data_IF_536228007628
#
_entry.id   IF_536228007628
#
_cell.length_a   1.000
_cell.length_b   1.000
_cell.length_c   1.000
_cell.angle_alpha   90.00
_cell.angle_beta   90.00
_cell.angle_gamma   90.00
#
_symmetry.space_group_name_H-M   'P 1'
#
loop_
_entity.id
_entity.type
_entity.pdbx_description
1 polymer ?
#
# COMPACT_ATOMS: atom_id res chain seq x y z
N UNK A 1 1.99 22.94 -7.84
CA UNK A 1 0.74 22.16 -7.41
C UNK A 1 1.40 21.28 -6.36
N UNK A 2 0.90 21.40 -5.12
CA UNK A 2 2.11 20.28 -4.29
C UNK A 2 0.67 19.26 -4.27
N UNK A 3 0.78 17.82 -4.29
CA UNK A 3 -0.11 17.03 -4.20
C UNK A 3 0.16 16.55 -3.07
N UNK A 4 -1.37 16.63 -2.54
CA UNK A 4 -1.30 16.62 -1.21
C UNK A 4 -1.54 14.95 -0.69
N UNK A 5 -0.28 14.51 -0.81
CA UNK A 5 -0.86 13.02 -0.05
C UNK A 5 -1.99 12.22 0.69
N UNK A 6 -2.26 11.80 0.65
CA UNK A 6 -4.17 11.60 1.51
C UNK A 6 -3.76 9.78 1.83
N UNK A 7 -2.99 9.58 2.50
CA UNK A 7 -3.03 8.25 3.28
C UNK A 7 -4.50 8.02 3.92
N UNK A 8 -4.79 6.89 3.28
CA UNK A 8 -6.25 5.82 4.00
C UNK A 8 -6.16 4.98 4.55
N UNK A 9 -6.29 4.63 5.33
CA UNK A 9 -6.20 3.21 5.49
C UNK A 9 -7.40 2.28 5.32
N UNK A 10 -6.38 1.30 4.11
CA UNK A 10 -6.91 0.33 3.44
C UNK A 10 -7.16 -1.13 4.59
N UNK A 11 -8.81 -1.55 4.18
CA UNK A 11 -8.96 -2.55 4.70
C UNK A 11 -9.00 -3.69 3.80
N UNK A 12 -9.25 -3.67 2.55
CA UNK A 12 -8.97 -4.67 1.48
C UNK A 12 -8.31 -4.05 0.15
N UNK A 13 -7.88 -4.84 -1.13
CA UNK A 13 -7.29 -4.38 -2.01
C UNK A 13 -7.86 -5.62 -3.23
N UNK A 14 -8.26 -5.52 -4.28
CA UNK A 14 -8.08 -6.02 -5.30
C UNK A 14 -7.12 -5.71 -6.33
N UNK A 15 -5.89 -6.63 -6.78
CA UNK A 15 -4.90 -6.65 -7.69
C UNK A 15 -4.91 -6.90 -9.29
N UNK A 16 -5.09 -6.43 -10.35
CA UNK A 16 -5.45 -6.68 -11.54
C UNK A 16 -3.82 -6.58 -12.15
N UNK A 17 -3.37 -7.89 -12.77
CA UNK A 17 -2.81 -8.04 -13.79
C UNK A 17 -2.41 -8.05 -15.07
N UNK A 18 -2.28 -7.27 -16.06
CA UNK A 18 -2.77 -7.53 -17.65
C UNK A 18 -1.12 -7.77 -18.53
N UNK A 19 -0.73 -9.25 -18.29
CA UNK A 19 0.58 -9.29 -18.69
C UNK A 19 0.93 -8.87 -20.43
N UNK A 20 -0.22 -8.92 -21.04
CA UNK A 20 0.00 -8.41 -22.48
C UNK A 20 -0.21 -6.82 -22.69
N UNK A 21 -0.18 -6.21 -21.67
CA UNK A 21 -0.33 -4.95 -21.62
C UNK A 21 1.60 -4.10 -20.62
N UNK A 22 1.86 -5.34 -20.07
CA UNK A 22 2.90 -5.11 -19.01
C UNK A 22 2.74 -4.28 -18.08
N UNK A 23 1.57 -3.62 -17.85
CA UNK A 23 0.89 -3.23 -16.80
C UNK A 23 -0.31 -3.66 -15.62
N UNK A 24 -0.17 -3.18 -14.94
CA UNK A 24 -1.35 -3.77 -13.21
C UNK A 24 -2.11 -2.59 -12.83
N UNK A 25 -3.00 -2.77 -11.97
CA UNK A 25 -3.25 -1.30 -10.83
C UNK A 25 -4.03 -2.67 -9.75
N UNK A 26 -4.34 -1.28 -8.66
CA UNK A 26 -5.06 -1.59 -7.30
C UNK A 26 -6.31 -1.00 -7.77
N UNK A 27 -7.33 -1.85 -6.88
CA UNK A 27 -8.47 -1.35 -6.56
C UNK A 27 -8.26 -1.26 -4.87
N UNK A 28 -8.46 0.08 -4.15
CA UNK A 28 -8.67 0.08 -2.53
C UNK A 28 -9.59 -0.13 -2.29
N UNK A 29 -9.76 -0.62 -1.36
CA UNK A 29 -11.19 -0.34 -0.38
C UNK A 29 -10.87 0.28 0.82
N UNK A 30 -11.45 1.48 1.17
CA UNK A 30 -10.78 2.18 2.59
C UNK A 30 -11.62 1.69 3.52
N UNK A 31 -11.20 2.36 4.90
CA UNK A 31 -11.79 1.76 5.92
C UNK A 31 -13.21 2.48 5.70
N UNK A 32 -13.65 3.80 5.29
CA UNK A 32 -14.77 4.54 4.89
C UNK A 32 -15.74 3.99 4.00
N UNK A 33 -15.80 2.68 3.54
CA UNK A 33 -15.80 2.35 2.76
C UNK A 33 -15.81 1.99 1.25
N UNK A 34 -15.17 3.64 0.62
CA UNK A 34 -14.94 4.19 -0.59
C UNK A 34 -13.70 2.78 -1.01
N UNK A 35 -14.22 3.30 -2.07
CA UNK A 35 -13.11 1.95 -2.84
C UNK A 35 -12.78 2.59 -4.23
N UNK A 36 -11.51 2.74 -4.24
CA UNK A 36 -10.91 3.87 -5.52
C UNK A 36 -9.91 2.76 -6.19
N UNK A 37 -9.49 3.37 -7.53
CA UNK A 37 -8.13 2.83 -8.58
C UNK A 37 -7.35 3.26 -8.68
N UNK A 38 -5.70 3.08 -8.50
CA UNK A 38 -4.82 3.41 -8.43
C UNK A 38 -4.85 3.72 -10.36
N UNK A 39 -3.72 4.60 -10.88
CA UNK A 39 -3.53 4.48 -12.04
C UNK A 39 -2.62 3.08 -12.67
N UNK A 40 -2.28 3.12 -13.74
CA UNK A 40 -1.17 1.84 -14.30
C UNK A 40 -0.52 1.96 -14.01
N UNK A 41 0.49 0.71 -13.25
CA UNK A 41 1.55 0.60 -12.67
C UNK A 41 2.17 -0.12 -13.39
N UNK A 42 4.08 0.29 -13.92
CA UNK A 42 4.68 -0.90 -14.88
C UNK A 42 4.94 -2.17 -13.44
N UNK A 43 5.79 -3.12 -13.77
CA UNK A 43 5.66 -4.37 -13.46
C UNK A 43 6.61 -4.13 -11.81
N UNK A 44 7.37 -3.24 -12.37
CA UNK A 44 8.14 -2.96 -10.92
C UNK A 44 7.56 -2.47 -9.46
N UNK A 45 6.80 -1.31 -10.05
CA UNK A 45 5.97 -0.77 -8.93
C UNK A 45 5.05 -1.29 -8.42
N UNK A 46 4.21 -2.32 -9.52
CA UNK A 46 3.60 -3.33 -8.83
C UNK A 46 3.86 -4.61 -8.34
N UNK A 47 4.62 -5.06 -8.56
CA UNK A 47 5.35 -6.45 -7.89
C UNK A 47 5.81 -5.54 -6.57
N UNK A 48 6.35 -4.32 -6.42
CA UNK A 48 6.61 -3.78 -4.96
C UNK A 48 5.60 -3.51 -3.99
N UNK A 49 3.94 -2.75 -5.00
CA UNK A 49 3.15 -2.55 -4.09
C UNK A 49 2.49 -3.78 -3.30
N UNK A 50 2.63 -4.63 -4.10
CA UNK A 50 1.90 -6.17 -3.83
C UNK A 50 2.86 -7.01 -2.79
N UNK A 51 4.49 -7.04 -2.70
CA UNK A 51 4.87 -7.31 -1.45
C UNK A 51 4.85 -6.19 -0.18
N UNK A 52 4.75 -5.03 0.05
CA UNK A 52 4.30 -4.22 0.96
C UNK A 52 2.84 -4.69 1.20
N UNK A 53 1.93 -4.86 0.38
CA UNK A 53 0.71 -4.90 0.65
C UNK A 53 0.34 -6.63 1.43
N UNK A 54 1.48 -7.83 0.53
CA UNK A 54 1.39 -9.05 2.11
C UNK A 54 2.02 -8.99 3.24
N UNK A 55 1.40 -8.39 3.86
CA UNK A 55 1.28 -8.65 5.71
C UNK A 55 -0.17 -8.68 6.63
N UNK A 56 0.30 -9.08 7.39
CA UNK A 56 -1.40 -8.68 8.58
C UNK A 56 -1.65 -7.69 9.47
N UNK A 57 -0.28 -6.58 9.36
CA UNK A 57 -0.16 -4.94 9.81
C UNK A 57 -1.15 -4.42 9.13
N UNK A 58 -1.71 -3.04 9.80
CA UNK A 58 -2.58 -1.99 8.85
C UNK A 58 -2.04 -1.42 7.80
N UNK A 59 -2.69 -0.97 7.19
CA UNK A 59 -1.45 -0.73 5.64
C UNK A 59 -2.57 0.83 5.60
N UNK A 60 -1.96 1.29 5.08
CA UNK A 60 -2.50 2.98 4.39
C UNK A 60 -2.26 3.16 3.07
N UNK A 61 -3.08 3.44 2.36
CA UNK A 61 -2.62 4.05 0.89
C UNK A 61 -2.99 5.17 0.52
N UNK A 62 -2.61 5.57 -0.84
CA UNK A 62 -3.26 6.83 -1.73
C UNK A 62 -3.23 6.38 -2.83
N UNK A 63 -4.29 6.37 -3.58
CA UNK A 63 -4.67 5.44 -5.16
C UNK A 63 -4.09 6.32 -6.14
N UNK A 64 -4.28 7.82 -6.03
CA UNK A 64 -3.91 8.57 -6.31
C UNK A 64 -2.43 8.70 -7.03
N UNK A 65 -1.38 8.64 -5.88
CA UNK A 65 0.28 8.43 -6.35
C UNK A 65 0.30 6.49 -6.42
N UNK A 66 -0.60 5.85 -6.06
CA UNK A 66 -0.43 4.32 -5.53
C UNK A 66 0.63 4.06 -4.70
N UNK A 67 0.98 4.95 -3.43
CA UNK A 67 1.80 4.69 -2.44
C UNK A 67 0.99 3.63 -1.31
N UNK A 68 1.95 3.15 -0.83
CA UNK A 68 1.28 2.19 0.14
C UNK A 68 1.94 2.47 1.24
N UNK A 69 1.64 2.51 2.79
CA UNK A 69 2.53 2.19 3.57
C UNK A 69 2.22 1.40 4.91
N UNK A 70 3.42 0.58 5.66
CA UNK A 70 2.73 -0.05 6.39
C UNK A 70 2.93 0.44 8.06
N UNK A 71 2.14 0.40 8.51
CA UNK A 71 2.35 0.68 10.35
C UNK A 71 2.86 -0.18 10.82
N UNK A 72 3.90 -0.44 10.93
CA UNK A 72 4.91 -0.94 11.93
C UNK A 72 5.00 -0.71 13.27
N UNK A 73 4.73 -0.85 14.70
CA UNK A 73 4.62 -0.54 15.83
C UNK A 73 6.49 -0.11 15.74
N UNK A 74 7.42 0.98 16.44
CA UNK A 74 8.44 1.25 16.52
C UNK A 74 9.00 -0.75 17.57
N UNK A 75 9.92 -0.85 16.41
CA UNK A 75 10.36 -2.64 17.55
C UNK A 75 11.29 -1.67 18.70
N UNK A 76 10.38 -1.21 19.71
CA UNK A 76 11.84 -1.31 21.42
C UNK A 76 12.46 -2.50 20.64
N UNK A 77 13.30 -2.20 20.44
CA UNK A 77 15.07 -2.84 20.70
C UNK A 77 15.32 -2.64 22.22
N UNK A 78 14.12 -3.91 22.86
CA UNK A 78 14.75 -3.88 24.36
C UNK A 78 15.97 -4.80 24.00
N UNK A 79 17.12 -3.80 23.47
CA UNK A 79 18.52 -4.05 24.42
C UNK A 79 18.97 -4.19 25.97
N UNK A 80 18.93 -5.49 26.76
CA UNK A 80 18.31 -5.62 27.86
C UNK A 80 19.64 -4.37 28.71
N UNK A 81 19.24 -3.78 29.24
CA UNK A 81 19.63 -2.90 30.42
C UNK A 81 20.13 -4.37 31.01
N UNK A 82 21.56 -4.72 31.04
CA UNK A 82 21.84 -5.77 32.43
C UNK A 82 22.70 -4.65 33.07
N UNK A 83 21.83 -4.95 34.18
CA UNK A 83 22.25 -4.44 35.74
C UNK A 83 23.63 -5.13 36.18
#
# INVERSE_FOLDING_TARGET
MTQTISMRRITSYQALWRPLENKGHFWFTYFDGDRERTHDLDADSFRTVMKVLDTDKPVFGDHTTAAVAVHSEPTDLKVGAWA
#
